data_IF_230146042033
#
_entry.id   IF_230146042033
#
_cell.length_a   1.000
_cell.length_b   1.000
_cell.length_c   1.000
_cell.angle_alpha   90.00
_cell.angle_beta   90.00
_cell.angle_gamma   90.00
#
_symmetry.space_group_name_H-M   'P 1'
#
loop_
_entity.id
_entity.type
_entity.pdbx_description
1 polymer ?
#
# COMPACT_ATOMS: atom_id res chain seq x y z
N UNK A 1 11.41 37.15 -17.05
CA UNK A 1 10.40 36.84 -18.50
C UNK A 1 9.95 35.12 -18.26
N UNK A 2 8.55 35.84 -18.31
CA UNK A 2 7.23 35.10 -17.45
C UNK A 2 6.20 34.80 -18.57
N UNK A 3 6.26 33.67 -19.25
CA UNK A 3 5.14 33.70 -20.61
C UNK A 3 3.89 33.58 -19.86
N UNK A 4 2.52 34.46 -19.91
CA UNK A 4 1.29 33.64 -19.49
C UNK A 4 0.78 32.67 -20.30
N UNK A 5 0.01 32.19 -19.57
CA UNK A 5 -0.77 30.76 -20.69
C UNK A 5 -2.26 31.59 -21.14
N UNK A 6 -2.27 31.08 -22.24
CA UNK A 6 -3.46 30.99 -23.44
C UNK A 6 -4.62 30.48 -23.32
N UNK A 7 -5.67 31.26 -23.56
CA UNK A 7 -7.05 30.85 -23.01
C UNK A 7 -7.57 29.87 -24.11
N UNK A 8 -8.18 28.76 -23.48
CA UNK A 8 -8.65 27.68 -24.32
C UNK A 8 -10.30 28.27 -25.04
N UNK A 9 -10.38 27.70 -26.18
CA UNK A 9 -11.58 28.08 -27.20
C UNK A 9 -12.30 27.56 -26.91
N UNK A 10 -13.61 28.36 -26.25
CA UNK A 10 -15.30 27.47 -26.89
C UNK A 10 -16.26 27.24 -27.45
N UNK A 11 -15.86 27.20 -28.79
CA UNK A 11 -16.20 26.72 -29.30
C UNK A 11 -15.77 25.50 -30.40
N UNK A 12 -16.73 24.27 -29.70
CA UNK A 12 -17.27 23.26 -30.30
C UNK A 12 -18.96 22.99 -29.74
N UNK A 13 -19.68 23.81 -28.88
CA UNK A 13 -21.08 24.06 -29.36
C UNK A 13 -21.13 24.56 -30.73
N UNK A 14 -22.25 24.23 -31.01
CA UNK A 14 -23.29 24.71 -32.65
C UNK A 14 -22.59 23.98 -33.85
N UNK A 15 -22.94 22.63 -33.83
CA UNK A 15 -23.60 22.47 -35.27
C UNK A 15 -24.34 20.77 -34.59
N UNK A 16 -25.77 20.98 -34.72
CA UNK A 16 -27.25 20.62 -35.02
C UNK A 16 -28.25 21.14 -34.57
N UNK A 17 -28.38 22.64 -35.02
CA UNK A 17 -29.26 23.34 -35.57
C UNK A 17 -29.97 23.20 -36.71
N UNK A 18 -30.51 22.20 -37.09
CA UNK A 18 -31.48 22.24 -38.49
C UNK A 18 -32.63 20.66 -38.08
N UNK A 19 -33.56 20.82 -37.70
CA UNK A 19 -34.97 20.32 -37.43
C UNK A 19 -35.81 20.49 -36.64
N UNK A 20 -35.71 21.74 -35.56
CA UNK A 20 -36.50 22.28 -34.65
C UNK A 20 -36.85 23.70 -35.13
N UNK A 21 -37.86 23.61 -36.02
CA UNK A 21 -38.44 25.18 -36.21
C UNK A 21 -39.41 25.07 -36.79
N UNK A 22 -40.67 23.43 -36.64
CA UNK A 22 -42.01 23.54 -37.06
C UNK A 22 -43.14 23.09 -36.12
N UNK A 23 -42.18 22.70 -34.59
CA UNK A 23 -43.20 21.77 -33.91
C UNK A 23 -43.38 22.26 -32.58
N UNK A 24 -43.06 23.69 -32.26
CA UNK A 24 -43.60 23.52 -30.80
C UNK A 24 -44.59 24.61 -30.49
N UNK A 25 -45.43 25.57 -32.09
CA UNK A 25 -46.24 26.44 -31.40
C UNK A 25 -47.65 26.38 -30.92
N UNK A 26 -47.82 24.57 -30.86
CA UNK A 26 -49.38 24.18 -30.70
C UNK A 26 -49.42 23.23 -28.94
N UNK A 27 -48.23 22.67 -28.42
CA UNK A 27 -48.78 22.20 -27.16
C UNK A 27 -48.15 22.61 -25.91
N UNK A 28 -48.06 23.94 -26.16
CA UNK A 28 -47.78 24.89 -24.86
C UNK A 28 -48.39 25.08 -24.18
N UNK A 29 -49.70 25.26 -24.03
CA UNK A 29 -50.89 25.84 -23.77
C UNK A 29 -52.03 24.79 -22.60
N UNK A 30 -51.33 23.38 -22.83
CA UNK A 30 -52.44 22.38 -21.64
C UNK A 30 -51.37 22.07 -20.86
N UNK A 31 -50.54 21.72 -20.68
CA UNK A 31 -49.68 20.69 -19.75
C UNK A 31 -48.97 21.09 -18.28
N UNK A 32 -49.50 22.42 -17.90
CA UNK A 32 -48.92 22.66 -16.66
C UNK A 32 -49.49 22.35 -15.41
N UNK A 33 -50.41 21.35 -15.22
CA UNK A 33 -50.47 21.05 -14.22
C UNK A 33 -50.64 19.37 -14.01
N UNK A 34 -49.96 18.54 -14.57
CA UNK A 34 -50.21 17.00 -14.37
C UNK A 34 -48.57 15.96 -13.80
N UNK A 35 -47.85 16.81 -14.87
CA UNK A 35 -46.23 16.33 -15.25
C UNK A 35 -45.92 16.02 -13.22
N UNK A 36 -45.41 17.35 -12.35
CA UNK A 36 -45.15 18.31 -11.35
C UNK A 36 -45.50 16.79 -10.53
N UNK A 37 -46.75 16.59 -10.35
CA UNK A 37 -47.36 15.44 -9.25
C UNK A 37 -46.65 13.77 -9.16
N UNK A 38 -46.38 13.44 -10.84
CA UNK A 38 -45.66 12.32 -10.47
C UNK A 38 -44.32 11.99 -10.84
N UNK A 39 -43.70 12.87 -10.53
CA UNK A 39 -42.22 12.96 -10.36
C UNK A 39 -41.61 13.18 -9.23
N UNK A 40 -42.93 13.72 -8.12
CA UNK A 40 -42.69 13.96 -6.76
C UNK A 40 -42.96 12.41 -6.13
N UNK A 41 -43.70 11.54 -6.66
CA UNK A 41 -43.76 10.07 -6.51
C UNK A 41 -42.20 9.07 -5.84
N UNK A 42 -41.77 9.16 -7.32
CA UNK A 42 -40.77 8.87 -7.42
C UNK A 42 -39.49 8.80 -7.10
N UNK A 43 -38.90 9.90 -6.54
CA UNK A 43 -37.94 10.33 -5.85
C UNK A 43 -37.84 10.11 -4.50
N UNK A 44 -39.22 10.11 -3.83
CA UNK A 44 -39.26 9.73 -2.93
C UNK A 44 -39.20 7.78 -2.25
N UNK A 45 -38.95 7.05 -2.94
CA UNK A 45 -38.37 5.90 -2.84
C UNK A 45 -36.93 5.85 -3.49
N UNK A 46 -36.34 6.50 -4.27
CA UNK A 46 -35.15 6.69 -4.84
C UNK A 46 -34.13 6.86 -3.65
N UNK A 47 -34.45 7.93 -2.69
CA UNK A 47 -33.72 8.54 -1.38
C UNK A 47 -32.97 6.99 -0.63
N UNK A 48 -34.25 6.54 -0.28
CA UNK A 48 -33.71 5.09 0.46
C UNK A 48 -33.46 3.74 -0.06
N UNK A 49 -33.27 3.68 -1.49
CA UNK A 49 -32.56 2.44 -1.72
C UNK A 49 -30.75 2.96 -1.48
N UNK A 50 -30.76 4.57 -1.85
CA UNK A 50 -29.09 4.91 -2.12
C UNK A 50 -28.97 5.08 -0.78
N UNK A 51 -29.51 5.13 0.55
CA UNK A 51 -29.28 5.25 1.75
C UNK A 51 -28.94 3.51 2.51
N UNK A 52 -29.84 2.45 1.57
CA UNK A 52 -29.71 1.62 2.19
C UNK A 52 -28.25 0.68 1.82
N UNK A 53 -27.57 1.74 0.48
CA UNK A 53 -26.44 1.09 -0.02
C UNK A 53 -25.18 1.40 0.69
N UNK A 54 -25.69 3.01 1.37
CA UNK A 54 -24.41 2.91 2.27
C UNK A 54 -24.45 2.20 3.37
N UNK A 55 -25.56 1.74 3.93
CA UNK A 55 -25.32 0.91 5.55
C UNK A 55 -24.77 -0.74 5.27
N UNK A 56 -24.48 -1.07 3.92
CA UNK A 56 -23.59 -2.05 3.24
C UNK A 56 -22.33 -2.22 3.40
N UNK A 57 -21.32 -1.34 3.85
CA UNK A 57 -20.51 -0.90 3.68
C UNK A 57 -19.81 -1.94 5.11
N UNK A 58 -19.17 -3.06 4.95
CA UNK A 58 -18.76 -3.61 5.61
C UNK A 58 -17.13 -3.06 5.67
N UNK A 59 -16.88 -2.60 7.30
CA UNK A 59 -15.43 -1.76 7.26
C UNK A 59 -14.73 -2.91 7.79
N UNK A 60 -14.13 -3.41 5.89
CA UNK A 60 -13.17 -4.82 6.77
C UNK A 60 -12.15 -4.08 6.89
N UNK A 61 -12.10 -4.45 8.57
CA UNK A 61 -10.84 -3.84 9.50
C UNK A 61 -9.91 -5.20 8.87
N UNK A 62 -8.60 -4.71 8.23
CA UNK A 62 -7.85 -5.26 7.32
C UNK A 62 -7.10 -5.81 9.08
N UNK A 63 -7.67 -7.21 9.30
CA UNK A 63 -6.66 -7.54 10.15
C UNK A 63 -5.61 -8.03 9.64
N UNK A 64 -4.43 -7.51 9.33
CA UNK A 64 -3.18 -7.84 9.34
C UNK A 64 -2.65 -9.73 9.95
N UNK A 65 -3.13 -10.10 9.49
CA UNK A 65 -2.57 -11.52 9.62
C UNK A 65 -0.71 -11.89 9.36
N UNK A 66 0.16 -10.73 10.43
CA UNK A 66 1.43 -10.88 9.61
C UNK A 66 1.88 -12.08 10.61
N UNK A 67 2.59 -11.83 9.37
CA UNK A 67 3.05 -13.62 9.21
C UNK A 67 4.98 -12.88 8.84
N UNK A 68 5.67 -13.73 9.26
CA UNK A 68 7.22 -14.22 8.70
C UNK A 68 7.16 -14.64 7.61
N UNK A 69 7.77 -14.29 6.40
CA UNK A 69 7.52 -14.87 5.33
C UNK A 69 9.20 -14.69 4.77
N UNK A 70 9.65 -16.11 4.70
CA UNK A 70 10.37 -16.32 3.48
C UNK A 70 10.74 -16.33 2.10
N UNK A 71 11.40 -15.60 0.99
CA UNK A 71 11.68 -15.09 0.08
C UNK A 71 13.29 -15.87 -0.58
N UNK A 72 12.84 -16.42 -1.25
CA UNK A 72 14.16 -17.07 -2.14
C UNK A 72 14.38 -15.81 -3.61
N UNK A 73 15.17 -15.28 -2.98
CA UNK A 73 15.82 -14.40 -3.78
C UNK A 73 16.34 -15.20 -5.41
N UNK A 74 16.35 -15.99 -6.04
CA UNK A 74 16.51 -16.42 -6.94
C UNK A 74 15.02 -16.93 -7.66
N UNK A 75 14.19 -17.89 -6.95
CA UNK A 75 12.79 -17.84 -7.50
C UNK A 75 11.62 -16.77 -7.36
N UNK A 76 12.19 -15.05 -6.60
CA UNK A 76 11.65 -14.73 -6.85
C UNK A 76 9.93 -14.73 -6.11
N UNK A 77 9.99 -15.28 -5.36
CA UNK A 77 8.50 -15.75 -4.51
C UNK A 77 9.10 -15.93 -3.15
N UNK A 78 7.77 -16.31 -2.35
CA UNK A 78 7.50 -16.40 -0.67
C UNK A 78 8.03 -18.17 -1.18
N UNK A 79 8.54 -18.65 -0.40
CA UNK A 79 8.92 -20.08 -0.09
C UNK A 79 8.38 -20.51 0.75
N UNK A 80 8.12 -19.66 2.21
CA UNK A 80 7.87 -20.28 3.27
C UNK A 80 6.93 -19.08 3.78
N UNK A 81 5.95 -19.18 4.55
CA UNK A 81 5.15 -18.44 5.34
C UNK A 81 5.08 -19.30 7.18
N UNK A 82 4.93 -18.29 7.99
CA UNK A 82 4.59 -18.85 9.02
C UNK A 82 4.01 -18.28 10.09
N UNK A 83 3.43 -18.18 11.32
CA UNK A 83 3.13 -17.36 12.49
C UNK A 83 4.06 -16.59 13.15
N UNK A 84 4.09 -15.48 13.68
CA UNK A 84 4.88 -14.64 14.59
C UNK A 84 5.77 -15.43 15.59
N UNK A 85 6.90 -15.39 15.99
CA UNK A 85 7.38 -16.08 16.88
C UNK A 85 8.26 -15.52 17.68
N UNK A 86 7.78 -15.22 19.09
CA UNK A 86 8.63 -14.43 19.79
C UNK A 86 10.06 -14.35 19.92
N UNK A 87 10.21 -15.56 20.30
CA UNK A 87 12.10 -15.96 20.16
C UNK A 87 12.44 -15.11 18.62
N UNK A 88 12.09 -15.20 17.37
CA UNK A 88 12.43 -14.83 16.15
C UNK A 88 12.74 -13.78 16.32
N UNK A 89 10.96 -12.68 16.49
CA UNK A 89 10.92 -11.12 16.61
C UNK A 89 11.99 -10.72 17.93
N UNK A 90 12.38 -11.02 18.96
CA UNK A 90 13.78 -10.80 19.53
C UNK A 90 14.90 -10.91 18.95
N UNK A 91 15.30 -11.71 18.71
CA UNK A 91 16.11 -11.81 17.82
C UNK A 91 16.69 -11.53 16.89
N UNK A 92 15.45 -11.09 15.92
CA UNK A 92 15.31 -9.88 14.73
C UNK A 92 15.73 -8.18 15.54
N UNK A 93 15.08 -8.14 16.35
CA UNK A 93 15.23 -6.27 17.04
C UNK A 93 16.98 -6.70 17.68
N UNK A 94 17.26 -7.68 18.06
CA UNK A 94 18.55 -7.94 19.02
C UNK A 94 19.53 -7.57 17.48
N UNK A 95 19.45 -7.98 16.43
CA UNK A 95 20.55 -7.46 14.90
C UNK A 95 19.74 -5.92 14.98
N UNK A 96 18.88 -5.60 14.78
CA UNK A 96 18.67 -4.00 14.65
C UNK A 96 19.06 -3.08 15.58
N UNK A 97 19.40 -3.80 17.12
CA UNK A 97 20.41 -2.99 17.49
C UNK A 97 21.87 -3.70 17.61
N UNK A 98 22.11 -4.51 16.83
CA UNK A 98 23.74 -4.45 17.25
C UNK A 98 23.94 -3.95 15.65
N UNK A 99 24.06 -2.92 15.13
CA UNK A 99 23.95 -2.73 13.68
C UNK A 99 25.80 -2.36 14.27
N UNK A 100 26.66 -2.96 12.85
CA UNK A 100 28.30 -2.39 12.86
C UNK A 100 28.54 -1.20 11.92
N UNK A 101 27.21 -1.02 10.97
CA UNK A 101 27.98 0.18 9.94
C UNK A 101 27.13 -0.10 9.00
N UNK A 102 26.90 1.12 7.68
CA UNK A 102 26.04 1.01 6.80
C UNK A 102 26.51 -0.06 5.97
N UNK A 103 25.62 -0.44 5.03
CA UNK A 103 25.91 -1.41 3.75
C UNK A 103 26.59 -0.24 3.00
N UNK A 104 27.24 -0.99 2.10
CA UNK A 104 28.30 0.11 1.34
C UNK A 104 27.99 -0.05 -0.38
N UNK A 105 27.16 -1.14 -0.90
CA UNK A 105 27.21 -1.96 -2.01
C UNK A 105 25.72 -1.09 -2.63
N UNK A 106 25.95 -0.99 -3.55
CA UNK A 106 24.85 -0.50 -4.60
C UNK A 106 23.83 -1.11 -5.22
N UNK A 107 23.85 -2.40 -5.12
CA UNK A 107 22.94 -3.63 -5.21
C UNK A 107 22.05 -4.21 -4.27
N UNK A 108 21.16 -3.25 -3.00
CA UNK A 108 20.71 -3.73 -2.09
C UNK A 108 19.89 -4.63 -1.72
N UNK A 109 19.49 -5.60 -3.15
CA UNK A 109 18.88 -6.77 -3.39
C UNK A 109 19.29 -7.91 -3.85
N UNK A 110 19.54 -8.81 -3.25
CA UNK A 110 20.78 -10.40 -3.50
C UNK A 110 20.57 -10.61 -4.82
N UNK A 111 20.59 -11.08 -5.50
CA UNK A 111 20.49 -11.70 -6.78
C UNK A 111 20.28 -13.31 -6.04
N UNK A 112 20.64 -13.79 -4.67
CA UNK A 112 20.75 -14.90 -4.51
C UNK A 112 20.20 -15.27 -3.33
N UNK A 113 20.23 -16.37 -2.83
CA UNK A 113 19.79 -16.77 -1.25
C UNK A 113 18.44 -16.15 -1.13
N UNK A 114 18.19 -15.81 0.29
CA UNK A 114 17.42 -15.70 1.02
C UNK A 114 16.58 -14.33 1.58
N UNK A 115 15.77 -13.72 2.03
CA UNK A 115 15.29 -12.58 2.46
C UNK A 115 14.46 -13.28 3.01
N UNK A 116 14.32 -13.15 5.23
CA UNK A 116 13.15 -12.62 5.69
C UNK A 116 12.97 -11.81 6.08
N UNK A 117 11.50 -11.55 5.93
CA UNK A 117 10.61 -10.68 6.24
C UNK A 117 9.50 -10.73 7.71
N UNK A 118 10.21 -10.14 9.22
CA UNK A 118 9.82 -10.39 10.40
C UNK A 118 8.73 -9.11 10.85
N UNK A 119 7.98 -9.42 10.26
CA UNK A 119 6.90 -8.08 11.11
C UNK A 119 7.28 -8.17 12.58
N UNK A 120 6.98 -7.39 13.52
CA UNK A 120 7.15 -7.18 15.13
C UNK A 120 5.86 -7.06 15.36
N UNK A 121 5.33 -7.91 16.49
CA UNK A 121 4.11 -7.59 17.03
C UNK A 121 3.23 -6.25 17.62
N UNK A 122 4.82 -5.20 17.93
CA UNK A 122 4.77 -4.17 18.78
C UNK A 122 5.80 -2.89 17.78
N UNK A 123 6.12 -2.19 17.42
CA UNK A 123 6.77 -1.15 16.93
C UNK A 123 7.96 -1.11 18.50
N UNK A 124 9.32 -0.92 17.57
CA UNK A 124 10.05 -0.82 18.74
C UNK A 124 10.91 0.55 18.35
N UNK A 125 11.44 0.94 19.60
CA UNK A 125 12.72 1.91 19.48
C UNK A 125 13.93 1.37 19.18
N UNK A 126 14.53 1.95 17.98
CA UNK A 126 15.95 1.78 18.16
C UNK A 126 16.95 3.18 18.39
N UNK A 127 17.51 3.38 19.23
CA UNK A 127 18.86 4.21 19.54
C UNK A 127 19.92 3.45 19.54
N UNK A 128 20.65 3.94 18.45
CA UNK A 128 21.95 4.13 17.74
C UNK A 128 22.85 4.75 17.02
N UNK A 129 24.18 5.04 16.96
CA UNK A 129 24.98 5.68 16.21
C UNK A 129 24.61 5.76 14.72
N UNK A 130 24.09 4.72 14.68
CA UNK A 130 23.47 4.80 12.98
C UNK A 130 22.09 4.86 12.49
N UNK A 131 21.11 4.51 13.65
CA UNK A 131 19.85 5.27 13.51
C UNK A 131 18.87 5.34 14.60
N UNK A 132 18.08 6.31 14.90
CA UNK A 132 17.29 6.88 16.21
C UNK A 132 15.90 7.17 15.38
N UNK A 133 15.14 5.83 15.56
CA UNK A 133 13.42 5.94 14.66
C UNK A 133 13.14 4.90 15.37
N UNK A 134 11.73 4.43 15.29
CA UNK A 134 10.96 3.51 15.52
C UNK A 134 10.73 2.12 14.29
N UNK A 135 10.94 1.10 14.59
CA UNK A 135 10.54 -0.06 13.52
C UNK A 135 9.31 -1.21 13.82
N UNK A 136 8.82 -1.46 13.10
CA UNK A 136 7.36 -2.02 12.99
C UNK A 136 7.51 -3.70 12.31
N UNK A 137 9.04 -3.48 11.38
CA UNK A 137 9.58 -4.51 10.90
C UNK A 137 10.60 -4.82 10.79
N UNK A 138 11.76 -5.72 10.64
CA UNK A 138 13.14 -6.20 10.54
C UNK A 138 13.13 -6.91 9.09
N UNK A 139 13.87 -6.70 7.86
CA UNK A 139 13.93 -7.65 7.18
C UNK A 139 15.39 -7.67 6.95
N UNK A 140 16.02 -9.16 6.62
CA UNK A 140 17.52 -9.89 7.20
C UNK A 140 17.47 -10.36 5.62
N UNK A 141 18.28 -10.01 4.71
CA UNK A 141 19.03 -10.56 3.53
C UNK A 141 20.17 -11.22 4.01
N UNK A 142 20.21 -12.52 3.72
CA UNK A 142 21.07 -13.70 3.25
C UNK A 142 21.46 -14.41 1.77
N UNK A 143 21.93 -13.54 1.33
CA UNK A 143 22.98 -13.85 -0.15
C UNK A 143 24.06 -15.04 0.16
N UNK A 144 24.17 -15.70 -0.96
CA UNK A 144 25.03 -17.14 -1.00
C UNK A 144 26.31 -17.02 -0.60
N UNK A 145 26.79 -15.87 -1.02
CA UNK A 145 28.54 -15.40 -1.68
C UNK A 145 28.63 -14.29 -1.17
N UNK A 146 27.89 -13.33 0.15
CA UNK A 146 28.31 -12.48 0.72
C UNK A 146 27.86 -12.11 1.96
N UNK A 147 27.95 -11.37 3.15
CA UNK A 147 27.88 -10.97 4.86
C UNK A 147 26.14 -10.87 4.23
N UNK A 148 25.67 -11.61 5.22
CA UNK A 148 24.11 -10.68 5.92
C UNK A 148 23.95 -9.64 6.35
N UNK A 149 23.06 -8.97 5.82
CA UNK A 149 22.77 -7.46 5.92
C UNK A 149 21.68 -7.76 6.77
N UNK A 150 20.85 -6.59 7.12
CA UNK A 150 19.57 -6.04 7.48
C UNK A 150 19.11 -4.90 6.40
N UNK A 151 17.27 -4.53 6.33
CA UNK A 151 17.24 -3.55 5.91
C UNK A 151 15.96 -3.13 6.75
N UNK A 152 16.29 -1.86 7.17
CA UNK A 152 15.00 -1.33 7.96
C UNK A 152 14.40 0.17 7.99
N UNK A 153 13.57 -0.07 7.76
CA UNK A 153 12.60 1.55 7.42
C UNK A 153 12.42 2.40 8.67
N UNK A 154 12.85 3.78 8.24
CA UNK A 154 12.80 4.63 9.19
C UNK A 154 11.08 4.96 9.24
N UNK A 155 10.95 6.50 10.46
CA UNK A 155 9.66 7.11 10.54
C UNK A 155 8.65 7.89 9.20
N UNK A 156 9.71 8.02 8.22
CA UNK A 156 9.46 8.76 7.04
C UNK A 156 9.12 7.65 5.63
N UNK A 157 9.11 6.04 5.99
CA UNK A 157 9.26 5.04 5.40
C UNK A 157 10.50 4.69 4.34
N UNK A 158 11.85 5.41 4.75
CA UNK A 158 13.19 5.03 3.53
C UNK A 158 13.14 3.84 4.09
N UNK A 159 13.95 2.62 3.14
CA UNK A 159 14.70 1.76 3.64
C UNK A 159 16.13 1.92 3.60
N UNK A 160 16.65 1.97 5.09
CA UNK A 160 18.20 2.10 5.26
C UNK A 160 18.97 0.03 5.63
N UNK A 161 20.09 0.19 4.71
CA UNK A 161 20.71 -1.01 4.97
C UNK A 161 21.87 -1.12 5.86
N UNK A 162 22.38 -2.44 6.64
CA UNK A 162 23.54 -2.22 7.60
C UNK A 162 23.83 -3.60 7.96
N UNK A 163 24.93 -3.38 8.38
CA UNK A 163 25.24 -4.51 8.76
C UNK A 163 25.46 -5.08 10.77
N UNK A 164 25.17 -6.45 10.54
CA UNK A 164 25.14 -6.57 12.28
C UNK A 164 25.81 -7.49 12.60
N UNK A 165 26.12 -7.40 14.53
CA UNK A 165 26.34 -8.03 14.71
C UNK A 165 26.01 -9.81 15.18
N UNK A 166 26.47 -10.44 14.65
CA UNK A 166 26.16 -11.99 15.21
C UNK A 166 26.15 -12.63 13.80
N UNK A 167 24.78 -13.83 13.67
CA UNK A 167 24.91 -14.25 12.20
C UNK A 167 23.26 -14.52 12.20
N UNK A 168 22.98 -13.81 11.41
CA UNK A 168 21.51 -13.72 10.87
C UNK A 168 20.96 -14.72 10.16
N UNK A 169 22.23 -15.81 10.04
CA UNK A 169 21.70 -16.65 9.13
C UNK A 169 21.30 -17.68 9.66
N UNK A 170 21.21 -17.74 10.87
CA UNK A 170 20.91 -19.20 12.14
C UNK A 170 19.50 -19.01 12.20
N UNK A 171 19.06 -18.20 12.01
CA UNK A 171 17.50 -17.73 11.70
C UNK A 171 16.43 -18.75 10.56
N UNK A 172 17.30 -19.07 9.64
CA UNK A 172 16.48 -19.85 8.42
C UNK A 172 16.36 -21.09 9.08
N UNK A 173 17.81 -21.88 10.12
CA UNK A 173 17.56 -22.86 10.68
C UNK A 173 16.62 -23.23 11.82
N UNK A 174 16.19 -22.31 12.13
CA UNK A 174 15.15 -21.97 13.59
C UNK A 174 14.14 -22.45 13.37
N UNK A 175 13.73 -21.73 11.96
CA UNK A 175 12.29 -21.56 11.02
C UNK A 175 12.11 -22.77 10.29
N UNK A 176 13.42 -24.02 10.05
CA UNK A 176 13.12 -24.95 9.91
C UNK A 176 13.08 -24.95 7.88
N UNK A 177 13.75 -23.74 7.26
CA UNK A 177 13.58 -23.67 6.17
C UNK A 177 14.02 -24.84 5.29
N UNK A 178 13.43 -25.17 3.97
CA UNK A 178 13.34 -26.19 3.40
C UNK A 178 14.76 -25.30 1.92
N UNK A 179 15.69 -25.72 2.25
CA UNK A 179 16.69 -24.62 1.17
C UNK A 179 17.03 -25.65 -0.31
#
# INVERSE_FOLDING_TARGET
MTFPPLPINKYQFYHTTSLLHECDRKIFTTFEGIVSVRCYFMFKKIGVITLLFFLLSTNAFANTNKQIEVFDCKKEMVVQKQSLDRAIQKEAVQFAKSITGPFKNLNVVPKDGHMIKIPLSKSVSITNQWLHTTIDEVLILLPLNEKPYIMLYDDENNPHFYYVKGNPQGLLKQMKVKL
#
